data_IF_811673199115
#
_entry.id   IF_811673199115
#
_cell.length_a   1.000
_cell.length_b   1.000
_cell.length_c   1.000
_cell.angle_alpha   90.00
_cell.angle_beta   90.00
_cell.angle_gamma   90.00
#
_symmetry.space_group_name_H-M   'P 1'
#
loop_
_entity.id
_entity.type
_entity.pdbx_description
1 polymer ?
#
# COMPACT_ATOMS: atom_id res chain seq x y z
N UNK A 1 3.68 11.92 0.12
CA UNK A 1 4.99 11.70 -1.27
C UNK A 1 4.82 10.63 -1.18
N UNK A 2 4.60 9.87 -2.28
CA UNK A 2 5.14 8.22 -2.96
C UNK A 2 6.16 7.71 -4.02
N UNK A 3 6.27 6.40 -3.51
CA UNK A 3 7.34 6.35 -4.39
C UNK A 3 7.06 4.84 -5.13
N UNK A 4 7.71 5.30 -6.50
CA UNK A 4 7.74 4.48 -7.69
C UNK A 4 8.15 2.98 -7.42
N UNK A 5 8.12 1.71 -7.10
CA UNK A 5 8.54 0.45 -7.51
C UNK A 5 8.32 -0.47 -8.95
N UNK A 6 9.39 -1.20 -9.44
CA UNK A 6 9.52 -1.76 -10.50
C UNK A 6 9.35 -3.27 -10.07
N UNK A 7 8.36 -3.50 -10.16
CA UNK A 7 8.33 -4.90 -9.48
C UNK A 7 8.68 -6.12 -10.20
N UNK A 8 9.34 -6.53 -11.38
CA UNK A 8 10.37 -7.40 -12.08
C UNK A 8 11.54 -7.15 -11.71
N UNK A 9 12.02 -6.17 -11.65
CA UNK A 9 13.58 -6.11 -10.54
C UNK A 9 13.29 -6.71 -9.35
N UNK A 10 12.08 -6.27 -8.41
CA UNK A 10 12.33 -7.09 -7.22
C UNK A 10 11.74 -8.22 -7.67
N UNK A 11 11.50 -9.12 -8.14
CA UNK A 11 10.87 -10.20 -8.56
C UNK A 11 12.73 -11.47 -9.20
N UNK A 12 12.80 -10.45 -9.74
CA UNK A 12 14.28 -11.17 -9.91
C UNK A 12 15.51 -11.35 -8.69
N UNK A 13 15.16 -9.96 -7.70
CA UNK A 13 16.26 -10.71 -6.34
C UNK A 13 15.76 -11.45 -5.43
N UNK A 14 14.33 -11.87 -5.60
CA UNK A 14 13.52 -12.67 -4.34
C UNK A 14 13.80 -14.03 -5.02
N UNK A 15 13.87 -14.26 -6.31
CA UNK A 15 14.36 -15.28 -7.07
C UNK A 15 15.78 -15.38 -6.56
N UNK A 16 16.57 -14.64 -6.93
CA UNK A 16 18.23 -14.88 -6.43
C UNK A 16 18.79 -15.27 -4.85
N UNK A 17 17.84 -15.56 -4.12
CA UNK A 17 17.96 -14.85 -2.59
C UNK A 17 17.68 -16.09 -2.06
N UNK A 18 16.85 -16.76 -2.76
CA UNK A 18 16.22 -18.54 -2.23
C UNK A 18 15.58 -18.28 -1.20
N UNK A 19 14.49 -17.39 -0.97
CA UNK A 19 13.95 -17.01 0.31
C UNK A 19 12.18 -17.35 -0.37
N UNK A 20 11.24 -18.04 0.52
CA UNK A 20 10.41 -18.62 0.71
C UNK A 20 9.47 -17.39 -0.41
N UNK A 21 8.67 -17.57 -1.49
CA UNK A 21 8.16 -16.34 -2.12
C UNK A 21 6.70 -16.35 -1.57
N UNK A 22 6.45 -15.35 -0.86
CA UNK A 22 5.78 -14.42 0.17
C UNK A 22 4.38 -14.06 -0.86
N UNK A 23 2.84 -14.67 -0.57
CA UNK A 23 1.87 -14.10 -1.72
C UNK A 23 1.33 -12.93 -0.51
N UNK A 24 0.75 -11.94 -1.42
CA UNK A 24 -0.12 -10.62 -0.91
C UNK A 24 -0.97 -11.29 0.27
N UNK A 25 -1.64 -12.48 0.12
CA UNK A 25 -2.52 -13.08 0.67
C UNK A 25 -1.97 -14.01 1.66
N UNK A 26 -0.58 -13.97 1.91
CA UNK A 26 0.04 -14.59 2.89
C UNK A 26 0.43 -13.58 3.99
N UNK A 27 1.00 -12.57 3.34
CA UNK A 27 1.57 -11.24 4.05
C UNK A 27 0.10 -10.97 4.91
N UNK A 28 -1.25 -11.07 4.46
CA UNK A 28 -2.37 -10.53 4.78
C UNK A 28 -2.65 -10.72 6.02
N UNK A 29 -2.19 -12.24 6.29
CA UNK A 29 -2.99 -13.49 7.05
C UNK A 29 -2.06 -13.27 7.71
N UNK A 30 -0.54 -12.87 7.89
CA UNK A 30 0.55 -12.56 8.82
C UNK A 30 -0.11 -11.48 9.04
N UNK A 31 -0.39 -10.70 8.81
CA UNK A 31 -0.49 -8.91 9.66
C UNK A 31 -2.02 -9.49 10.38
N UNK A 32 -2.66 -10.04 10.04
CA UNK A 32 -4.06 -10.19 10.56
C UNK A 32 -4.66 -8.58 11.57
N UNK A 33 -5.55 -8.43 12.32
CA UNK A 33 -5.61 -7.75 13.38
C UNK A 33 -4.13 -7.15 13.90
N UNK A 34 -3.25 -6.12 13.14
CA UNK A 34 -2.04 -5.84 13.92
C UNK A 34 -2.26 -4.91 14.72
N UNK A 35 -1.24 -5.44 16.00
CA UNK A 35 -1.02 -4.66 17.12
C UNK A 35 -0.39 -4.13 17.49
N UNK A 36 1.16 -4.69 16.29
CA UNK A 36 2.07 -4.40 16.68
C UNK A 36 3.06 -3.28 16.79
N UNK A 37 2.32 -2.19 16.55
CA UNK A 37 2.57 -0.31 17.12
C UNK A 37 1.29 -0.06 17.58
N UNK A 38 1.44 1.83 18.26
CA UNK A 38 0.50 1.93 19.10
C UNK A 38 -0.18 2.72 18.18
N UNK A 39 -0.26 2.78 16.85
CA UNK A 39 -1.47 2.89 15.95
C UNK A 39 -2.22 2.07 15.78
N UNK A 40 -2.31 1.31 16.12
CA UNK A 40 -3.38 0.39 16.19
C UNK A 40 -5.10 0.85 17.13
N UNK A 41 -4.30 1.49 17.84
CA UNK A 41 -5.14 1.82 19.14
C UNK A 41 -6.18 3.54 18.39
N UNK A 42 -5.55 4.19 17.44
CA UNK A 42 -6.60 5.10 16.88
C UNK A 42 -6.73 4.57 15.47
N UNK A 43 -6.45 3.76 15.00
CA UNK A 43 -7.33 3.58 13.54
C UNK A 43 -8.47 3.12 13.61
N UNK A 44 -9.20 3.14 12.24
CA UNK A 44 -10.84 2.33 12.36
C UNK A 44 -10.31 0.94 10.98
N UNK A 45 -9.45 0.86 10.09
CA UNK A 45 -9.16 -0.31 9.66
C UNK A 45 -7.94 -0.28 9.13
N UNK A 46 -7.31 -1.07 8.73
CA UNK A 46 -5.95 -1.65 8.23
C UNK A 46 -6.17 -1.57 6.75
N UNK A 47 -5.05 -0.59 6.41
CA UNK A 47 -5.19 -0.47 5.06
C UNK A 47 -4.67 -1.26 4.23
N UNK A 48 -4.22 -2.27 3.73
CA UNK A 48 -3.27 -3.28 3.33
C UNK A 48 -2.77 -2.82 2.31
N UNK A 49 -3.73 -2.76 1.08
CA UNK A 49 -3.53 -2.28 -0.24
C UNK A 49 -4.24 -2.80 -1.06
N UNK A 50 -4.01 -2.65 -2.92
CA UNK A 50 -4.98 -2.70 -3.42
C UNK A 50 -5.00 -2.69 -5.03
N UNK A 51 -4.97 -3.75 -5.89
CA UNK A 51 -4.92 -3.61 -7.18
C UNK A 51 -4.47 -5.47 -7.35
N UNK A 52 -3.69 -5.00 -8.78
CA UNK A 52 -3.26 -6.80 -9.13
C UNK A 52 -1.98 -6.83 -8.75
N UNK A 53 -2.24 -8.13 -7.93
CA UNK A 53 -1.17 -8.80 -7.04
C UNK A 53 -0.08 -9.17 -7.44
N UNK A 54 -0.46 -9.16 -9.12
CA UNK A 54 0.59 -9.63 -10.45
C UNK A 54 1.19 -8.67 -11.11
N UNK A 55 1.19 -7.28 -10.79
CA UNK A 55 0.91 -5.93 -11.35
C UNK A 55 2.69 -5.33 -11.49
N UNK A 56 3.09 -4.94 -12.69
CA UNK A 56 4.43 -4.52 -13.75
C UNK A 56 4.72 -3.44 -12.82
N UNK A 57 3.71 -2.25 -12.49
CA UNK A 57 4.07 -1.21 -11.64
C UNK A 57 3.06 -1.19 -10.29
N UNK A 58 3.64 -0.72 -8.99
CA UNK A 58 3.18 -0.81 -7.96
C UNK A 58 3.68 0.92 -7.21
N UNK A 59 2.53 1.80 -6.76
CA UNK A 59 2.82 2.68 -6.06
C UNK A 59 3.11 2.56 -4.59
N UNK A 60 3.91 3.34 -3.89
CA UNK A 60 3.50 3.35 -2.50
C UNK A 60 4.14 4.47 -1.91
N UNK A 61 2.85 4.93 -1.01
CA UNK A 61 2.61 6.03 -0.15
C UNK A 61 3.22 5.74 0.96
N UNK A 62 3.31 7.00 1.94
CA UNK A 62 3.30 6.71 3.08
C UNK A 62 2.99 6.21 4.45
N UNK A 63 1.74 6.70 4.42
CA UNK A 63 0.55 6.40 5.28
C UNK A 63 -1.10 6.62 4.97
N UNK A 64 -2.00 5.79 5.56
CA UNK A 64 -3.37 6.48 5.39
C UNK A 64 -3.71 7.72 5.84
N UNK A 65 -4.59 8.56 5.28
CA UNK A 65 -5.38 9.59 5.84
C UNK A 65 -6.99 9.11 6.10
N UNK A 66 -7.35 10.04 6.44
CA UNK A 66 -9.22 9.91 7.04
C UNK A 66 -9.83 8.92 6.25
N UNK A 67 -9.95 9.37 5.10
CA UNK A 67 -10.62 8.83 3.89
C UNK A 67 -10.63 7.47 3.52
N UNK A 68 -9.21 7.28 3.84
CA UNK A 68 -8.10 5.65 3.29
C UNK A 68 -8.83 5.07 4.76
N UNK A 69 -8.98 5.48 5.73
CA UNK A 69 -8.72 4.48 7.20
C UNK A 69 -10.36 4.63 7.25
N UNK A 70 -11.53 5.04 7.02
CA UNK A 70 -12.51 5.14 6.62
C UNK A 70 -12.89 3.94 5.96
N UNK A 71 -12.55 3.81 4.89
CA UNK A 71 -12.88 3.19 3.45
C UNK A 71 -12.05 1.79 3.70
N UNK A 72 -10.81 1.39 4.29
CA UNK A 72 -10.07 0.67 4.37
C UNK A 72 -9.28 0.27 3.16
N UNK A 73 -8.89 1.34 1.91
CA UNK A 73 -8.14 1.74 1.03
C UNK A 73 -7.13 3.14 0.40
N UNK A 74 -6.30 2.26 0.18
CA UNK A 74 -5.38 3.37 0.15
C UNK A 74 -5.80 4.55 -1.28
N UNK A 75 -5.19 5.29 -1.00
CA UNK A 75 -5.47 6.60 -2.48
C UNK A 75 -6.84 6.62 -2.33
N UNK A 76 -7.33 7.46 -1.76
CA UNK A 76 -9.29 7.40 -2.19
C UNK A 76 -9.46 8.78 -1.87
N UNK A 77 -8.44 9.37 -1.28
CA UNK A 77 -9.11 11.01 -1.32
C UNK A 77 -8.83 11.67 -1.87
N UNK A 78 -8.15 13.10 -1.74
CA UNK A 78 -7.91 14.09 -3.05
C UNK A 78 -6.75 13.80 -3.70
N UNK A 79 -5.73 13.64 -2.69
CA UNK A 79 -4.38 12.69 -3.51
C UNK A 79 -4.59 11.22 -4.24
N UNK A 80 -5.35 10.68 -3.68
CA UNK A 80 -5.63 9.39 -4.64
C UNK A 80 -6.63 9.71 -5.62
N UNK A 81 -7.19 10.68 -5.78
CA UNK A 81 -7.81 10.82 -7.02
C UNK A 81 -6.91 11.84 -7.92
N UNK A 82 -5.96 12.00 -7.40
CA UNK A 82 -4.80 12.73 -8.62
C UNK A 82 -3.87 11.67 -8.64
N UNK A 83 -3.24 10.51 -8.12
CA UNK A 83 -2.70 9.66 -8.37
C UNK A 83 -3.63 8.52 -9.75
N UNK A 84 -5.29 8.82 -9.05
CA UNK A 84 -5.47 8.01 -10.13
C UNK A 84 -5.21 8.45 -11.41
N UNK A 85 -5.61 9.93 -11.75
CA UNK A 85 -5.21 10.46 -13.05
C UNK A 85 -3.81 10.31 -13.73
N UNK A 86 -2.79 10.14 -12.77
CA UNK A 86 -1.68 10.19 -12.99
C UNK A 86 -1.04 8.86 -14.03
N UNK A 87 -1.77 7.38 -12.92
CA UNK A 87 -1.87 6.71 -13.40
C UNK A 87 -3.01 6.15 -14.76
N UNK A 88 -3.74 6.17 -15.24
CA UNK A 88 -4.31 6.86 -16.34
C UNK A 88 -3.53 8.01 -17.45
N UNK A 89 -2.88 9.10 -17.03
CA UNK A 89 -1.91 9.40 -17.90
C UNK A 89 -0.84 8.75 -18.76
N UNK A 90 -0.33 7.76 -17.79
CA UNK A 90 0.83 6.91 -18.90
C UNK A 90 0.07 5.19 -18.97
N UNK A 91 -1.68 5.32 -19.64
CA UNK A 91 -1.51 4.57 -20.07
C UNK A 91 -1.90 2.83 -19.25
N UNK A 92 -2.10 2.94 -17.92
CA UNK A 92 -2.56 2.30 -16.87
C UNK A 92 -4.12 2.58 -16.31
N UNK A 93 -4.28 1.37 -15.71
CA UNK A 93 -5.85 1.41 -14.93
C UNK A 93 -5.61 1.34 -13.58
N UNK A 94 -6.18 1.60 -12.44
CA UNK A 94 -6.09 1.46 -11.45
C UNK A 94 -6.25 0.21 -10.64
N UNK A 95 -6.86 -0.38 -11.59
CA UNK A 95 -6.83 -2.20 -11.30
C UNK A 95 -5.76 -2.99 -11.81
N UNK A 96 -5.03 -2.33 -12.63
CA UNK A 96 -3.76 -2.93 -13.33
C UNK A 96 -2.47 -2.52 -12.32
N UNK A 97 -2.33 -1.83 -11.81
CA UNK A 97 -1.25 -0.96 -10.96
C UNK A 97 -1.49 -1.67 -9.59
N UNK A 98 -0.40 -2.15 -8.55
CA UNK A 98 -0.71 -2.52 -6.96
C UNK A 98 -0.18 -1.32 -6.12
N UNK A 99 -1.52 -1.02 -4.97
CA UNK A 99 -1.13 0.61 -4.69
C UNK A 99 -1.07 0.02 -3.13
N UNK A 100 -0.31 0.38 -2.68
CA UNK A 100 -0.34 0.52 -0.86
C UNK A 100 0.56 1.77 -0.18
N UNK A 101 0.67 1.91 0.95
CA UNK A 101 1.23 2.88 1.65
C UNK A 101 2.54 1.62 2.87
N UNK A 102 3.45 2.43 3.19
CA UNK A 102 4.34 1.93 4.54
C UNK A 102 4.03 1.57 4.98
N UNK A 103 3.32 2.42 5.98
CA UNK A 103 2.06 2.40 7.23
C UNK A 103 0.76 2.26 6.71
N UNK A 104 0.15 0.62 7.76
CA UNK A 104 -1.20 0.15 6.80
C UNK A 104 -1.89 0.97 7.68
N UNK A 105 -1.89 1.43 9.12
CA UNK A 105 -2.74 2.09 9.79
C UNK A 105 -2.56 3.91 10.08
N UNK A 106 -3.81 4.38 10.18
CA UNK A 106 -3.80 6.01 9.74
C UNK A 106 -2.74 6.65 11.17
N UNK A 107 -2.12 7.22 11.26
CA UNK A 107 -1.07 8.15 12.15
C UNK A 107 -2.57 8.87 13.10
N UNK A 108 -2.57 9.47 14.01
CA UNK A 108 -3.68 10.02 14.70
C UNK A 108 -2.90 11.48 13.89
N UNK A 109 -4.36 12.31 13.93
CA UNK A 109 -4.30 13.42 13.20
C UNK A 109 -3.90 13.79 11.52
N UNK A 110 -3.41 12.90 10.96
CA UNK A 110 -2.37 12.59 9.47
C UNK A 110 -1.17 13.64 9.91
N UNK A 111 -1.12 12.66 11.38
CA UNK A 111 0.66 13.20 11.69
C UNK A 111 1.61 12.56 10.58
N UNK A 112 2.81 12.82 10.55
CA UNK A 112 3.88 11.86 10.00
C UNK A 112 4.39 10.94 10.92
N UNK A 113 4.61 9.88 10.40
CA UNK A 113 5.08 8.86 10.76
C UNK A 113 6.39 9.08 11.39
N UNK A 114 6.35 8.41 12.82
CA UNK A 114 7.18 8.59 13.77
C UNK A 114 8.40 7.31 13.54
N UNK A 115 10.12 7.62 13.40
CA UNK A 115 10.70 6.90 13.48
C UNK A 115 10.60 5.25 14.07
#
# INVERSE_FOLDING_TARGET
MFVYIDCEKIENVILESDAQVMTLESIRSELGDCKRCKLHSTRKTIVFGVGNPHAELMFVGEAPGYDEDVQGEPFVGRAGQLLTRIIEAIDYKREEVYIANILKCRPPDNRNPEP
#
